data_IF_209460321836
#
_entry.id   IF_209460321836
#
_cell.length_a   1.000
_cell.length_b   1.000
_cell.length_c   1.000
_cell.angle_alpha   90.00
_cell.angle_beta   90.00
_cell.angle_gamma   90.00
#
_symmetry.space_group_name_H-M   'P 1'
#
loop_
_entity.id
_entity.type
_entity.pdbx_description
1 polymer ?
#
# COMPACT_ATOMS: atom_id res chain seq x y z
N UNK A 1 -58.05 25.50 -51.69
CA UNK A 1 -57.71 26.08 -52.79
C UNK A 1 -56.32 27.12 -52.68
N UNK A 2 -55.15 26.72 -53.10
CA UNK A 2 -53.33 27.68 -53.36
C UNK A 2 -53.30 27.89 -51.93
N UNK A 3 -51.70 27.10 -51.95
CA UNK A 3 -50.51 27.26 -52.21
C UNK A 3 -49.77 28.31 -52.04
N UNK A 4 -49.33 28.59 -51.35
CA UNK A 4 -47.42 28.46 -51.14
C UNK A 4 -47.19 30.05 -50.58
N UNK A 5 -45.68 29.70 -50.35
CA UNK A 5 -44.60 29.54 -50.21
C UNK A 5 -43.55 29.55 -48.97
N UNK A 6 -42.21 28.86 -49.31
CA UNK A 6 -41.39 29.00 -47.96
C UNK A 6 -40.68 29.75 -48.14
N UNK A 7 -39.87 30.66 -47.21
CA UNK A 7 -38.73 31.44 -48.12
C UNK A 7 -38.09 31.50 -46.25
N UNK A 8 -36.81 30.75 -46.36
CA UNK A 8 -35.70 30.70 -45.11
C UNK A 8 -34.65 31.63 -45.49
N UNK A 9 -34.93 32.59 -44.28
CA UNK A 9 -33.50 33.44 -44.30
C UNK A 9 -33.18 33.76 -42.28
N UNK A 10 -31.96 32.58 -42.57
CA UNK A 10 -31.10 32.60 -41.47
C UNK A 10 -30.41 34.29 -41.29
N UNK A 11 -30.29 34.75 -40.13
CA UNK A 11 -29.33 35.96 -40.14
C UNK A 11 -29.65 35.97 -38.11
N UNK A 12 -28.82 35.19 -36.82
CA UNK A 12 -27.40 35.61 -37.11
C UNK A 12 -27.10 37.34 -36.34
N UNK A 13 -27.11 37.60 -34.79
CA UNK A 13 -26.46 39.00 -33.91
C UNK A 13 -27.71 39.10 -33.32
N UNK A 14 -27.39 38.63 -32.12
CA UNK A 14 -25.82 39.05 -30.95
C UNK A 14 -26.97 40.53 -30.11
N UNK A 15 -26.64 39.89 -29.23
CA UNK A 15 -27.43 40.65 -27.37
C UNK A 15 -26.84 41.84 -27.61
N UNK A 16 -27.89 42.96 -27.07
CA UNK A 16 -27.49 44.05 -26.59
C UNK A 16 -28.34 44.35 -25.36
N UNK A 17 -28.01 44.32 -24.00
CA UNK A 17 -28.67 44.90 -23.14
C UNK A 17 -30.10 45.96 -23.22
N UNK A 18 -30.73 45.01 -22.08
CA UNK A 18 -31.48 46.16 -20.78
C UNK A 18 -31.96 45.10 -19.79
N UNK A 19 -31.73 45.62 -18.69
CA UNK A 19 -32.43 45.25 -17.87
C UNK A 19 -33.60 45.96 -17.45
N UNK A 20 -34.60 45.48 -16.70
CA UNK A 20 -35.51 45.91 -15.33
C UNK A 20 -35.71 44.55 -14.58
N UNK A 21 -34.97 45.18 -13.51
CA UNK A 21 -35.38 44.48 -12.03
C UNK A 21 -36.55 44.64 -12.01
N UNK A 22 -37.19 43.47 -11.23
CA UNK A 22 -38.09 43.51 -9.69
C UNK A 22 -37.84 42.37 -9.00
N UNK A 23 -37.48 42.60 -8.09
CA UNK A 23 -36.96 41.76 -6.59
C UNK A 23 -38.20 40.76 -6.46
N UNK A 24 -36.88 39.62 -6.22
CA UNK A 24 -37.50 38.73 -5.14
C UNK A 24 -36.78 38.49 -4.02
N UNK A 25 -36.94 38.65 -2.69
CA UNK A 25 -36.49 38.90 -1.50
C UNK A 25 -35.01 37.54 -1.25
N UNK A 26 -33.65 37.78 -1.62
CA UNK A 26 -32.76 37.05 -0.88
C UNK A 26 -32.94 36.87 0.83
N UNK A 27 -33.83 35.73 1.09
CA UNK A 27 -33.39 35.04 2.07
C UNK A 27 -32.11 34.10 2.14
N UNK A 28 -31.10 35.37 2.98
CA UNK A 28 -29.68 35.27 3.09
C UNK A 28 -29.63 33.39 4.00
N UNK A 29 -29.69 32.53 3.26
CA UNK A 29 -29.27 31.57 3.79
C UNK A 29 -27.33 31.33 3.98
N UNK A 30 -27.30 31.54 4.59
CA UNK A 30 -25.45 31.56 5.09
C UNK A 30 -25.17 30.24 4.22
N UNK A 31 -23.90 30.54 4.14
CA UNK A 31 -23.26 29.32 3.31
C UNK A 31 -23.05 27.90 4.23
N UNK A 32 -24.32 26.67 4.05
CA UNK A 32 -23.29 25.63 4.07
C UNK A 32 -21.84 25.50 4.02
N UNK A 33 -21.07 25.31 4.73
CA UNK A 33 -19.69 24.91 4.53
C UNK A 33 -19.56 23.30 4.01
N UNK A 34 -19.19 23.67 2.41
CA UNK A 34 -18.96 22.58 1.34
C UNK A 34 -17.84 21.70 2.16
N UNK A 35 -18.72 20.62 2.78
CA UNK A 35 -17.36 19.87 3.30
C UNK A 35 -16.60 19.20 2.50
N UNK A 36 -15.82 19.15 2.06
CA UNK A 36 -14.80 18.93 1.00
C UNK A 36 -14.65 17.24 1.22
N UNK A 37 -14.99 16.26 1.13
CA UNK A 37 -14.53 14.91 0.61
C UNK A 37 -13.53 14.55 -0.22
N UNK A 38 -12.68 15.38 -1.26
CA UNK A 38 -11.90 15.05 -1.40
C UNK A 38 -10.54 14.66 -0.98
N UNK A 39 -10.32 14.54 0.45
CA UNK A 39 -9.02 14.38 1.60
C UNK A 39 -9.46 13.23 2.08
N UNK A 40 -10.17 12.88 1.65
CA UNK A 40 -10.29 11.72 2.32
C UNK A 40 -9.78 10.14 1.61
N UNK A 41 -8.77 9.77 2.21
CA UNK A 41 -8.02 8.37 1.93
C UNK A 41 -7.00 8.13 1.73
N UNK A 42 -5.83 9.29 1.34
CA UNK A 42 -4.68 8.52 0.51
C UNK A 42 -4.21 7.80 1.53
N UNK A 43 -3.93 6.60 1.23
CA UNK A 43 -3.58 5.71 2.16
C UNK A 43 -1.82 6.34 2.55
N UNK A 44 -1.67 6.02 4.09
CA UNK A 44 -0.37 6.69 4.55
C UNK A 44 0.92 5.59 4.18
N UNK A 45 0.33 4.93 3.62
CA UNK A 45 1.28 3.66 3.09
C UNK A 45 1.87 3.24 1.77
N UNK A 46 2.98 3.45 1.62
CA UNK A 46 3.28 2.87 -0.18
C UNK A 46 2.27 2.31 -0.76
N UNK A 47 2.38 2.34 -2.04
CA UNK A 47 1.44 1.00 -2.69
C UNK A 47 2.52 -0.14 -2.99
N UNK A 48 1.77 -1.17 -2.63
CA UNK A 48 2.62 -2.33 -3.25
C UNK A 48 2.89 -2.49 -4.44
N UNK A 49 4.19 -3.05 -4.94
CA UNK A 49 4.44 -3.41 -5.99
C UNK A 49 5.01 -4.66 -6.65
N UNK A 50 4.19 -5.81 -5.91
CA UNK A 50 4.60 -7.32 -5.73
C UNK A 50 5.49 -7.80 -4.51
N UNK A 51 6.13 -9.13 -4.22
CA UNK A 51 6.32 -9.64 -3.56
C UNK A 51 7.51 -8.71 -2.78
N UNK A 52 8.22 -8.45 -3.54
CA UNK A 52 9.61 -7.55 -3.01
C UNK A 52 9.29 -6.03 -3.47
N UNK A 53 9.00 -5.19 -1.79
CA UNK A 53 8.98 -4.10 -2.40
C UNK A 53 9.85 -3.09 -1.57
N UNK A 54 10.84 -2.74 -2.28
CA UNK A 54 12.22 -2.71 -2.51
C UNK A 54 12.10 -1.08 -2.50
N UNK A 55 12.11 0.18 -1.18
CA UNK A 55 11.58 1.65 -1.22
C UNK A 55 12.95 1.68 -1.01
N UNK A 56 13.76 1.68 -0.53
CA UNK A 56 15.32 1.71 0.39
C UNK A 56 15.98 1.68 -0.91
N UNK A 57 15.75 0.74 -1.91
CA UNK A 57 16.95 0.36 -2.90
C UNK A 57 17.92 -0.74 -3.11
N UNK A 58 17.44 -1.53 -1.67
CA UNK A 58 18.62 -1.92 -1.07
C UNK A 58 19.21 -3.56 -2.02
N UNK A 59 18.71 -3.97 -2.82
CA UNK A 59 18.29 -4.92 -3.51
C UNK A 59 18.98 -4.41 -5.09
N UNK A 60 20.03 -5.28 -5.59
CA UNK A 60 20.44 -5.38 -7.13
C UNK A 60 18.42 -5.70 -7.78
N UNK A 61 18.89 -5.68 -9.06
CA UNK A 61 17.73 -6.59 -9.49
C UNK A 61 17.44 -7.59 -9.85
N UNK A 62 18.98 -8.76 -9.73
CA UNK A 62 19.01 -9.92 -9.51
C UNK A 62 18.48 -10.45 -8.46
N UNK A 63 19.02 -9.73 -7.48
CA UNK A 63 18.74 -9.99 -6.02
C UNK A 63 16.97 -9.88 -5.57
N UNK A 64 16.20 -9.04 -5.98
CA UNK A 64 14.92 -8.98 -6.13
C UNK A 64 14.22 -9.99 -7.09
N UNK A 65 14.69 -10.47 -8.09
CA UNK A 65 14.28 -11.35 -8.84
C UNK A 65 14.05 -12.97 -8.23
N UNK A 66 15.20 -13.72 -7.59
CA UNK A 66 15.53 -14.32 -6.78
C UNK A 66 14.82 -14.83 -5.57
N UNK A 67 14.45 -13.61 -4.95
CA UNK A 67 13.66 -13.48 -3.91
C UNK A 67 12.02 -13.38 -3.99
N UNK A 68 11.18 -12.69 -5.21
CA UNK A 68 10.34 -13.08 -5.82
C UNK A 68 10.19 -14.55 -6.39
N UNK A 69 11.28 -15.39 -6.85
CA UNK A 69 10.95 -16.47 -7.04
C UNK A 69 10.76 -17.63 -6.45
N UNK A 70 11.81 -17.22 -5.68
CA UNK A 70 11.48 -17.78 -4.15
C UNK A 70 9.98 -17.98 -3.55
N UNK A 71 9.63 -16.53 -3.26
CA UNK A 71 8.52 -16.17 -2.30
C UNK A 71 7.02 -16.76 -3.31
N UNK A 72 7.17 -16.80 -4.80
CA UNK A 72 6.02 -16.95 -5.83
C UNK A 72 6.09 -18.56 -5.51
N UNK A 73 7.17 -19.18 -5.29
CA UNK A 73 7.36 -21.00 -5.53
C UNK A 73 6.59 -21.07 -4.40
N UNK A 74 6.64 -20.71 -3.21
CA UNK A 74 6.47 -21.49 -1.84
C UNK A 74 4.63 -20.92 -2.09
N UNK A 75 4.03 -20.10 -1.99
CA UNK A 75 3.06 -19.52 -1.93
C UNK A 75 2.03 -20.55 -3.40
N UNK A 76 2.60 -20.81 -4.44
CA UNK A 76 2.18 -21.63 -5.39
C UNK A 76 2.21 -23.11 -4.88
N UNK A 77 2.60 -23.09 -3.52
CA UNK A 77 2.93 -25.20 -3.27
C UNK A 77 2.06 -25.05 -1.55
N UNK A 78 1.78 -23.62 -1.34
CA UNK A 78 1.24 -23.47 0.02
C UNK A 78 -0.03 -22.68 0.40
N UNK A 79 -0.43 -21.61 -0.68
CA UNK A 79 -1.37 -20.70 -0.35
C UNK A 79 -0.92 -19.62 0.31
N UNK A 80 0.53 -20.07 1.25
CA UNK A 80 0.94 -18.99 2.29
C UNK A 80 1.38 -17.53 1.51
N UNK A 81 1.09 -16.32 1.70
CA UNK A 81 1.75 -15.22 1.30
C UNK A 81 2.90 -14.69 1.94
N UNK A 82 4.01 -14.00 1.66
CA UNK A 82 5.08 -13.69 2.31
C UNK A 82 5.26 -11.86 1.20
N UNK A 83 5.36 -11.04 2.02
CA UNK A 83 5.86 -9.71 1.36
C UNK A 83 7.14 -9.69 1.85
N UNK A 84 8.54 -9.17 1.19
CA UNK A 84 9.54 -7.89 2.12
C UNK A 84 9.19 -6.73 1.48
N UNK A 85 9.45 -6.09 2.08
CA UNK A 85 9.20 -4.42 2.58
C UNK A 85 10.38 -3.83 3.38
N UNK A 86 11.20 -3.10 2.06
CA UNK A 86 11.71 -1.86 2.61
C UNK A 86 11.37 -0.35 2.90
N UNK A 87 11.88 0.38 4.07
CA UNK A 87 11.42 1.67 3.95
C UNK A 87 11.87 2.40 4.78
N UNK A 88 12.48 3.66 4.27
CA UNK A 88 13.34 4.41 4.79
C UNK A 88 12.52 5.07 6.10
N UNK A 89 11.42 5.43 6.19
CA UNK A 89 10.91 6.08 7.35
C UNK A 89 9.60 5.03 7.87
N UNK A 90 9.76 5.15 9.41
CA UNK A 90 8.19 4.65 9.72
C UNK A 90 7.08 5.60 10.60
N UNK A 91 7.50 6.82 10.43
CA UNK A 91 6.55 7.86 10.53
C UNK A 91 5.10 7.97 10.15
N UNK A 92 3.86 8.08 10.78
CA UNK A 92 4.13 8.81 11.85
C UNK A 92 3.90 7.71 13.39
N UNK A 93 4.76 6.70 13.25
CA UNK A 93 4.82 5.60 13.86
C UNK A 93 6.42 5.46 15.06
N UNK A 94 5.70 5.24 16.41
CA UNK A 94 6.82 4.95 17.36
C UNK A 94 7.72 3.99 17.09
N UNK A 95 7.17 2.87 16.65
CA UNK A 95 8.11 1.93 16.39
C UNK A 95 7.30 0.79 15.39
N UNK A 96 8.37 -0.06 14.67
CA UNK A 96 8.34 -0.79 13.44
C UNK A 96 7.47 -1.84 13.79
N UNK A 97 6.86 -2.43 14.95
CA UNK A 97 5.73 -3.71 15.38
C UNK A 97 4.83 -2.98 15.01
N UNK A 98 4.00 -1.66 15.25
CA UNK A 98 2.89 -0.46 15.19
C UNK A 98 2.93 -0.83 13.99
N UNK A 99 3.98 0.12 12.91
CA UNK A 99 4.25 0.16 11.27
C UNK A 99 3.55 -1.37 10.99
N UNK A 100 4.14 -2.46 11.43
CA UNK A 100 4.61 -3.62 10.69
C UNK A 100 2.85 -4.55 10.35
N UNK A 101 2.13 -4.49 11.44
CA UNK A 101 0.59 -4.56 11.82
C UNK A 101 0.12 -4.01 11.12
N UNK A 102 0.05 -2.98 10.90
CA UNK A 102 -0.90 -2.23 10.33
C UNK A 102 -0.31 -1.93 8.62
N UNK A 103 1.02 -1.90 7.59
CA UNK A 103 0.72 -2.13 6.17
C UNK A 103 0.86 -3.44 5.94
N UNK A 104 0.45 -4.49 7.05
CA UNK A 104 0.21 -5.66 6.16
C UNK A 104 -1.03 -6.01 6.54
N UNK A 105 -2.32 -5.06 7.16
CA UNK A 105 -3.39 -5.19 7.23
C UNK A 105 -3.54 -4.25 6.07
N UNK A 106 -3.61 -3.39 6.05
CA UNK A 106 -3.67 -2.58 4.67
C UNK A 106 -3.69 -2.98 3.44
N UNK A 107 -2.31 -3.51 3.19
CA UNK A 107 -1.99 -4.46 2.02
C UNK A 107 -2.67 -5.71 1.56
N UNK A 108 -3.41 -6.02 2.95
CA UNK A 108 -4.32 -7.56 2.73
C UNK A 108 -3.09 -8.42 2.71
N UNK A 109 -1.89 -8.68 3.26
CA UNK A 109 -1.47 -9.72 3.26
C UNK A 109 -1.89 -11.03 3.75
N UNK A 110 -2.33 -11.82 3.55
CA UNK A 110 -2.76 -13.32 3.66
C UNK A 110 -3.78 -13.54 3.14
N UNK A 111 -4.30 -14.68 2.93
CA UNK A 111 -5.70 -14.79 2.41
C UNK A 111 -6.68 -14.49 3.47
N UNK A 112 -7.89 -14.22 2.97
CA UNK A 112 -9.11 -14.28 3.23
C UNK A 112 -9.52 -15.27 4.23
N UNK A 113 -10.00 -15.52 5.47
CA UNK A 113 -10.19 -16.30 6.19
C UNK A 113 -9.58 -17.38 6.74
N UNK A 114 -8.22 -17.06 6.05
CA UNK A 114 -6.87 -18.28 6.22
C UNK A 114 -6.12 -17.38 7.60
N UNK A 115 -5.63 -16.51 7.11
CA UNK A 115 -4.84 -15.20 7.77
C UNK A 115 -3.18 -16.16 7.74
N UNK A 116 -2.90 -16.33 6.56
CA UNK A 116 -2.00 -16.67 6.44
C UNK A 116 -0.52 -16.09 5.28
N UNK A 117 -0.41 -15.05 6.05
CA UNK A 117 -0.01 -13.81 5.77
C UNK A 117 1.55 -13.73 6.75
N UNK A 118 2.54 -13.31 6.10
CA UNK A 118 3.78 -12.90 6.57
C UNK A 118 4.35 -11.64 5.75
N UNK A 119 4.95 -11.04 6.55
CA UNK A 119 5.98 -9.50 6.26
C UNK A 119 7.12 -9.49 6.64
N UNK A 120 8.21 -9.13 5.54
CA UNK A 120 9.48 -9.02 6.46
C UNK A 120 9.55 -7.80 6.27
N UNK A 121 9.36 -6.61 7.25
CA UNK A 121 9.18 -5.03 7.11
C UNK A 121 11.43 -5.09 7.75
N UNK A 122 11.57 -4.22 6.84
CA UNK A 122 13.40 -3.99 7.11
C UNK A 122 13.29 -2.54 7.19
N UNK A 123 13.89 -1.63 7.93
CA UNK A 123 14.91 -0.41 7.49
C UNK A 123 16.12 -0.19 7.54
N UNK A 124 16.56 -0.38 6.31
CA UNK A 124 18.63 0.33 6.68
C UNK A 124 18.79 1.76 7.33
N UNK A 125 18.19 2.13 6.77
CA UNK A 125 17.67 4.17 7.40
C UNK A 125 17.74 4.24 9.15
N UNK A 126 16.90 3.20 9.98
CA UNK A 126 16.49 2.87 11.09
C UNK A 126 17.09 1.91 11.36
N UNK A 127 17.77 0.81 11.22
CA UNK A 127 18.66 -0.20 11.41
C UNK A 127 17.36 -1.22 12.09
N UNK A 128 16.36 -0.86 11.42
CA UNK A 128 15.54 -1.56 12.50
C UNK A 128 14.62 -3.42 11.71
N UNK A 129 14.54 -4.18 11.75
CA UNK A 129 14.03 -5.25 11.27
C UNK A 129 12.76 -6.14 12.03
N UNK A 130 11.52 -6.37 11.41
CA UNK A 130 10.57 -6.89 12.04
C UNK A 130 9.78 -8.27 11.05
N UNK A 131 9.14 -9.26 11.51
CA UNK A 131 8.29 -9.88 10.77
C UNK A 131 7.40 -9.99 11.47
N UNK A 132 6.32 -9.22 10.92
CA UNK A 132 4.65 -9.32 11.22
C UNK A 132 3.87 -10.72 10.18
N UNK A 133 2.95 -11.51 11.24
CA UNK A 133 2.59 -12.60 11.07
C UNK A 133 0.48 -12.63 10.84
N UNK A 134 -0.11 -13.00 10.31
CA UNK A 134 -1.30 -13.29 10.57
C UNK A 134 -1.59 -14.33 11.69
N UNK A 135 -2.94 -13.54 12.15
CA UNK A 135 -3.28 -15.06 12.75
C UNK A 135 -3.05 -16.77 12.83
N UNK A 136 -3.51 -16.64 11.34
CA UNK A 136 -3.03 -18.65 10.73
C UNK A 136 -1.09 -18.71 10.65
N UNK A 137 -0.84 -17.46 10.40
CA UNK A 137 0.61 -18.17 10.67
C UNK A 137 1.27 -18.02 11.85
N UNK A 138 0.95 -17.19 12.88
CA UNK A 138 1.13 -17.42 14.59
C UNK A 138 1.02 -18.37 14.86
N UNK A 139 0.03 -19.11 14.80
CA UNK A 139 -0.22 -20.62 15.34
C UNK A 139 1.20 -21.20 15.20
N UNK A 140 2.04 -21.13 13.82
CA UNK A 140 3.50 -21.87 14.13
C UNK A 140 4.86 -21.19 13.99
N UNK A 141 4.64 -19.67 13.56
CA UNK A 141 5.53 -18.74 13.76
C UNK A 141 5.36 -18.13 14.50
N UNK A 142 5.30 -17.75 16.31
CA UNK A 142 5.11 -17.10 17.32
C UNK A 142 6.21 -16.03 16.95
N UNK A 143 5.78 -14.72 17.46
CA UNK A 143 7.02 -13.87 17.88
C UNK A 143 8.23 -14.02 18.03
N UNK A 144 8.11 -15.11 18.99
CA UNK A 144 9.05 -15.74 20.13
C UNK A 144 10.46 -16.22 18.73
N UNK A 145 9.68 -16.90 17.75
CA UNK A 145 10.62 -17.90 16.95
C UNK A 145 10.91 -16.70 15.85
N UNK A 146 9.61 -15.71 15.62
CA UNK A 146 10.57 -14.78 14.48
C UNK A 146 11.59 -13.75 14.85
N UNK A 147 11.15 -13.31 16.16
CA UNK A 147 12.31 -12.63 16.95
C UNK A 147 14.20 -13.14 16.48
N UNK A 148 13.58 -14.76 17.64
CA UNK A 148 14.93 -16.18 16.95
C UNK A 148 15.71 -15.26 15.80
N UNK A 149 14.82 -15.38 14.71
CA UNK A 149 15.24 -16.04 13.23
C UNK A 149 16.28 -14.18 13.47
N UNK A 150 15.41 -13.44 13.70
CA UNK A 150 15.85 -11.69 13.20
C UNK A 150 17.38 -11.89 13.76
N UNK A 151 17.17 -12.37 15.57
CA UNK A 151 18.64 -11.91 15.91
C UNK A 151 19.71 -13.00 15.66
N UNK A 152 19.43 -14.45 15.33
CA UNK A 152 20.43 -15.34 15.17
C UNK A 152 21.11 -15.35 13.57
N UNK A 153 19.71 -14.62 12.41
CA UNK A 153 20.36 -14.81 11.15
C UNK A 153 20.23 -13.38 10.76
N UNK A 154 19.36 -12.96 11.05
CA UNK A 154 19.48 -11.97 10.27
C UNK A 154 20.33 -10.17 10.29
N UNK A 155 20.17 -10.19 11.60
CA UNK A 155 20.98 -9.41 12.65
C UNK A 155 22.76 -9.34 11.95
N UNK A 156 22.76 -10.71 12.43
CA UNK A 156 24.39 -10.78 11.87
C UNK A 156 24.77 -10.45 10.72
N UNK A 157 24.01 -10.87 9.39
CA UNK A 157 24.40 -10.55 8.30
C UNK A 157 24.34 -9.23 8.33
N UNK A 158 23.31 -8.23 8.87
CA UNK A 158 23.08 -7.07 8.49
C UNK A 158 24.31 -6.09 9.01
N UNK A 159 25.13 -6.42 10.04
CA UNK A 159 26.08 -6.01 10.87
C UNK A 159 27.49 -5.93 9.91
N UNK A 160 27.27 -6.66 8.71
CA UNK A 160 28.48 -6.92 8.24
C UNK A 160 28.02 -5.95 6.73
N UNK A 161 27.06 -5.42 6.72
CA UNK A 161 26.17 -4.83 5.75
C UNK A 161 25.35 -6.27 4.32
N UNK A 162 25.73 -7.08 4.71
CA UNK A 162 25.47 -8.22 4.08
C UNK A 162 23.31 -8.85 3.98
N UNK A 163 22.90 -7.47 3.80
CA UNK A 163 21.60 -6.91 4.17
C UNK A 163 20.81 -7.79 3.08
N UNK A 164 20.96 -8.26 1.76
CA UNK A 164 20.07 -9.79 1.01
C UNK A 164 20.37 -10.63 1.66
N UNK A 165 21.74 -11.36 2.06
CA UNK A 165 21.71 -12.87 2.02
C UNK A 165 21.36 -13.03 3.85
N UNK A 166 21.40 -11.77 4.59
CA UNK A 166 20.41 -11.61 5.95
C UNK A 166 18.75 -12.08 5.60
N UNK A 167 18.23 -11.57 4.50
CA UNK A 167 16.57 -11.61 4.21
C UNK A 167 16.42 -12.82 3.37
N UNK A 168 17.58 -13.27 2.59
CA UNK A 168 17.46 -14.51 2.11
C UNK A 168 17.52 -15.67 3.11
N UNK A 169 18.61 -16.09 4.12
CA UNK A 169 18.56 -16.62 5.05
C UNK A 169 17.50 -16.98 6.11
N UNK A 170 16.96 -15.46 6.32
CA UNK A 170 16.24 -15.52 7.52
C UNK A 170 14.60 -16.04 6.61
N UNK A 171 14.48 -15.19 5.56
CA UNK A 171 13.24 -16.48 4.63
C UNK A 171 13.24 -17.52 4.56
N UNK A 172 14.35 -18.05 4.03
CA UNK A 172 14.46 -19.92 4.45
C UNK A 172 14.58 -20.58 5.63
N UNK A 173 14.76 -19.62 6.73
CA UNK A 173 13.99 -20.52 7.79
C UNK A 173 13.18 -20.24 8.07
N UNK A 174 12.33 -19.06 8.26
CA UNK A 174 10.48 -18.97 8.31
C UNK A 174 9.76 -19.76 7.30
N UNK A 175 10.36 -20.20 6.08
CA UNK A 175 9.68 -21.15 5.47
C UNK A 175 9.65 -22.22 5.65
N UNK A 176 11.26 -22.77 6.49
CA UNK A 176 11.56 -24.06 6.63
C UNK A 176 10.41 -24.95 7.85
N UNK A 177 10.47 -23.51 9.30
CA UNK A 177 9.62 -23.98 10.05
C UNK A 177 8.13 -23.59 10.26
N UNK A 178 7.84 -22.96 8.95
CA UNK A 178 5.84 -22.78 8.88
C UNK A 178 5.72 -23.79 7.95
N UNK A 179 5.32 -24.85 8.20
CA UNK A 179 5.35 -26.23 7.68
C UNK A 179 3.88 -26.14 7.79
#
# INVERSE_FOLDING_TARGET
MKIGTKILILFLTLNLLSCKSSAQDIETKKPVPEFDFSGMNKSKFPKPVGYVNDFEQIFTPDQKILLEKLISNYEKRTTKEIAIITVSTIEPYDNIKDYGTDISNEWGIGKKGKDNGLAIIFSKSLREVRVSTGNGTEKILTDEICKSIIDQIMVPEFKNGEYYNGIEKGLLELIAKWK
#
